data_IF_429432146209
#
_entry.id   IF_429432146209
#
_cell.length_a   1.000
_cell.length_b   1.000
_cell.length_c   1.000
_cell.angle_alpha   90.00
_cell.angle_beta   90.00
_cell.angle_gamma   90.00
#
_symmetry.space_group_name_H-M   'P 1'
#
loop_
_entity.id
_entity.type
_entity.pdbx_description
1 polymer ?
#
# COMPACT_ATOMS: atom_id res chain seq x y z
N UNK A 1 3.36 -8.14 18.86
CA UNK A 1 2.67 -8.27 19.88
C UNK A 1 2.34 -7.52 20.52
N UNK A 2 0.98 -6.69 19.84
CA UNK A 2 0.29 -5.61 21.19
C UNK A 2 0.41 -5.78 22.95
N UNK A 3 -0.06 -7.23 22.69
CA UNK A 3 -0.51 -7.67 24.27
C UNK A 3 0.92 -7.58 25.00
N UNK A 4 1.83 -8.50 24.19
CA UNK A 4 3.06 -8.80 24.70
C UNK A 4 4.42 -7.42 24.54
N UNK A 5 3.79 -6.03 23.87
CA UNK A 5 4.61 -5.34 23.97
C UNK A 5 5.91 -5.68 22.94
N UNK A 6 6.06 -6.79 22.72
CA UNK A 6 7.40 -7.10 22.29
C UNK A 6 7.20 -7.38 20.18
N UNK A 7 8.21 -7.54 19.49
CA UNK A 7 8.09 -8.48 18.14
C UNK A 7 8.32 -9.90 18.69
N UNK A 8 8.03 -10.25 17.79
CA UNK A 8 8.28 -12.11 17.70
C UNK A 8 8.73 -12.51 16.26
N UNK A 9 9.64 -13.60 16.39
CA UNK A 9 10.08 -13.96 15.64
C UNK A 9 9.04 -14.87 14.77
N UNK A 10 9.25 -15.55 13.66
CA UNK A 10 8.39 -16.03 12.85
C UNK A 10 8.41 -17.52 14.15
N UNK A 11 9.37 -18.20 14.29
CA UNK A 11 8.86 -19.73 15.09
C UNK A 11 7.92 -19.14 16.45
N UNK A 12 7.61 -17.71 16.91
CA UNK A 12 6.81 -17.35 17.57
C UNK A 12 5.18 -17.04 17.15
N UNK A 13 5.27 -17.40 15.81
CA UNK A 13 3.51 -17.06 15.69
C UNK A 13 3.02 -18.57 14.91
N UNK A 14 2.25 -18.73 15.28
CA UNK A 14 0.95 -19.54 15.19
C UNK A 14 -0.44 -19.12 14.13
N UNK A 15 -0.66 -19.95 13.92
CA UNK A 15 -2.27 -19.91 12.62
C UNK A 15 -3.39 -20.07 13.63
N UNK A 16 -4.24 -19.74 13.69
CA UNK A 16 -5.26 -19.77 13.98
C UNK A 16 -6.92 -19.13 13.32
N UNK A 17 -8.20 -19.73 13.24
CA UNK A 17 -9.14 -19.27 12.63
C UNK A 17 -9.59 -17.95 13.16
N UNK A 18 -9.64 -17.12 12.44
CA UNK A 18 -10.10 -15.60 12.51
C UNK A 18 -10.88 -15.29 11.83
N UNK A 19 -11.85 -14.26 11.99
CA UNK A 19 -12.83 -13.93 11.19
C UNK A 19 -12.68 -11.86 11.11
N UNK A 20 -11.71 -11.57 9.73
CA UNK A 20 -11.67 -10.31 9.52
C UNK A 20 -12.76 -9.94 8.86
N UNK A 21 -13.13 -8.75 9.01
CA UNK A 21 -13.94 -7.64 8.06
C UNK A 21 -13.18 -7.21 6.99
N UNK A 22 -13.47 -7.43 5.50
CA UNK A 22 -13.35 -7.41 4.66
C UNK A 22 -13.57 -6.64 3.83
N UNK A 23 -13.20 -5.54 2.78
CA UNK A 23 -14.16 -4.17 1.92
C UNK A 23 -13.16 -4.34 0.60
N UNK A 24 -14.41 -3.92 0.03
CA UNK A 24 -13.72 -3.20 -1.64
C UNK A 24 -13.58 -1.99 -1.69
N UNK A 25 -12.75 -1.11 -1.78
CA UNK A 25 -12.74 0.75 -1.76
C UNK A 25 -12.46 0.88 -3.28
N UNK A 26 -12.88 1.77 -3.56
CA UNK A 26 -12.37 2.73 -5.25
C UNK A 26 -11.54 3.76 -4.41
N UNK A 27 -10.28 3.74 -5.46
CA UNK A 27 -9.17 4.36 -5.78
C UNK A 27 -9.67 5.28 -6.75
N UNK A 28 -10.17 6.55 -6.86
CA UNK A 28 -10.63 7.34 -8.28
C UNK A 28 -9.01 7.82 -8.81
N UNK A 29 -9.34 7.31 -10.63
CA UNK A 29 -7.45 7.74 -11.28
C UNK A 29 -7.75 9.36 -10.91
N UNK A 30 -6.45 9.95 -10.52
CA UNK A 30 -6.77 11.64 -10.61
C UNK A 30 -5.74 12.27 -11.13
N UNK A 31 -4.74 11.24 -11.54
CA UNK A 31 -3.93 12.56 -12.41
C UNK A 31 -3.23 11.13 -13.75
N UNK A 32 -2.68 11.64 -14.75
CA UNK A 32 -2.04 10.54 -15.87
C UNK A 32 -0.83 11.61 -15.80
N UNK A 33 0.44 11.05 -15.52
CA UNK A 33 1.46 11.42 -15.53
C UNK A 33 2.72 10.75 -16.19
N UNK A 34 3.53 11.24 -17.03
CA UNK A 34 5.01 10.33 -17.51
C UNK A 34 5.76 9.74 -16.60
N UNK A 35 6.08 8.52 -16.68
CA UNK A 35 6.83 8.00 -16.09
C UNK A 35 8.30 8.87 -16.77
N UNK A 36 9.38 9.01 -15.47
CA UNK A 36 10.85 9.01 -15.90
C UNK A 36 11.40 8.02 -16.44
N UNK A 37 12.30 7.96 -17.55
CA UNK A 37 12.81 7.06 -17.77
C UNK A 37 12.36 6.50 -19.39
N UNK A 38 11.39 7.00 -19.61
CA UNK A 38 10.55 6.44 -20.71
C UNK A 38 9.39 7.64 -20.87
N UNK A 39 9.93 8.08 -22.34
CA UNK A 39 9.16 9.15 -23.32
C UNK A 39 7.69 8.39 -23.51
N UNK A 40 5.85 9.01 -23.50
CA UNK A 40 5.32 8.42 -23.93
C UNK A 40 5.38 7.52 -25.36
N UNK A 41 6.09 8.49 -26.11
CA UNK A 41 6.17 7.61 -27.38
C UNK A 41 6.94 6.06 -27.67
N UNK A 42 7.65 6.09 -26.14
CA UNK A 42 8.45 4.77 -26.04
C UNK A 42 7.49 3.88 -25.25
N UNK A 43 5.78 3.93 -25.04
CA UNK A 43 4.81 3.59 -24.70
C UNK A 43 3.66 3.86 -25.65
N UNK A 44 3.76 3.00 -26.83
CA UNK A 44 2.41 3.22 -27.69
C UNK A 44 1.38 2.76 -27.16
N UNK A 45 0.39 3.61 -26.52
CA UNK A 45 -1.31 2.99 -26.99
C UNK A 45 -1.25 4.21 -25.17
N UNK A 46 -0.49 3.20 -24.28
CA UNK A 46 -0.58 3.25 -22.70
C UNK A 46 -0.77 5.13 -22.48
N UNK A 47 -0.54 6.19 -23.42
CA UNK A 47 -0.76 8.01 -22.68
C UNK A 47 -2.26 7.45 -22.84
N UNK A 48 -3.24 6.95 -23.77
CA UNK A 48 -4.02 7.49 -24.37
C UNK A 48 -4.92 6.62 -24.14
N UNK A 49 -4.89 5.03 -23.52
CA UNK A 49 -5.18 4.71 -22.78
C UNK A 49 -5.94 5.17 -21.48
N UNK A 50 -4.88 5.45 -20.95
CA UNK A 50 -4.70 5.98 -19.29
C UNK A 50 -5.37 7.39 -19.18
N UNK A 51 -5.11 8.28 -20.35
CA UNK A 51 -6.33 9.32 -20.62
C UNK A 51 -7.65 9.37 -20.65
N UNK A 52 -7.71 8.14 -21.18
CA UNK A 52 -9.47 8.11 -21.67
C UNK A 52 -10.04 7.37 -19.88
N UNK A 53 -9.31 6.67 -18.89
CA UNK A 53 -9.61 6.25 -18.14
C UNK A 53 -9.92 7.68 -16.97
N UNK A 54 -8.89 8.40 -17.17
CA UNK A 54 -9.30 9.83 -16.71
C UNK A 54 -10.29 10.49 -16.76
N UNK A 55 -10.69 10.38 -18.06
CA UNK A 55 -11.77 11.32 -18.70
C UNK A 55 -13.23 10.73 -18.79
N UNK A 56 -13.50 9.58 -18.14
CA UNK A 56 -13.98 8.54 -17.51
C UNK A 56 -14.44 8.44 -16.37
N UNK A 57 -13.69 9.20 -15.45
CA UNK A 57 -13.36 9.08 -14.07
C UNK A 57 -13.25 7.92 -13.44
N UNK A 58 -11.97 6.98 -14.15
CA UNK A 58 -12.78 5.06 -13.95
C UNK A 58 -12.13 5.09 -12.26
N UNK A 59 -12.15 4.39 -11.44
CA UNK A 59 -11.47 3.95 -10.32
C UNK A 59 -11.10 2.39 -10.51
N UNK A 60 -10.07 2.58 -9.48
CA UNK A 60 -9.36 1.13 -9.27
C UNK A 60 -10.20 0.70 -8.25
N UNK A 61 -10.50 -0.49 -8.49
CA UNK A 61 -11.23 -1.47 -7.05
C UNK A 61 -9.75 -2.17 -6.46
N UNK A 62 -9.84 -2.02 -5.35
CA UNK A 62 -8.93 -2.46 -4.37
C UNK A 62 -9.56 -3.56 -3.13
N UNK A 63 -8.96 -4.27 -2.85
CA UNK A 63 -9.87 -5.42 -1.67
C UNK A 63 -8.64 -5.41 -0.28
N UNK A 64 -9.24 -5.61 0.65
CA UNK A 64 -8.23 -5.74 1.70
C UNK A 64 -9.52 -6.60 2.70
N UNK A 65 -8.33 -7.53 3.76
CA UNK A 65 -8.46 -7.61 5.21
C UNK A 65 -8.29 -7.20 5.75
N UNK A 66 -7.85 -5.97 6.34
CA UNK A 66 -7.22 -5.26 7.29
C UNK A 66 -7.51 -3.72 7.27
N UNK A 67 -9.00 -3.48 7.16
CA UNK A 67 -9.16 -1.85 6.85
C UNK A 67 -8.38 -0.75 7.66
N UNK A 68 -7.81 -0.88 8.77
CA UNK A 68 -6.74 -0.25 9.44
C UNK A 68 -5.64 0.09 8.58
N UNK A 69 -5.64 -0.18 8.08
CA UNK A 69 -4.38 -0.30 6.95
C UNK A 69 -4.10 0.73 6.09
N UNK A 70 -5.34 1.08 5.86
CA UNK A 70 -5.71 2.02 4.73
C UNK A 70 -4.97 3.59 4.56
N UNK A 71 -5.46 3.89 6.10
CA UNK A 71 -4.44 4.98 6.93
C UNK A 71 -2.82 5.22 6.13
N UNK A 72 -2.25 4.10 6.04
CA UNK A 72 -0.93 3.74 6.03
C UNK A 72 -0.50 3.44 4.10
N UNK A 73 -1.66 3.52 4.02
CA UNK A 73 -1.26 3.25 2.37
C UNK A 73 -0.31 4.29 1.53
N UNK A 74 0.06 3.53 0.75
CA UNK A 74 1.48 4.53 -0.26
C UNK A 74 1.24 4.42 -1.94
N UNK A 75 0.85 3.28 -1.81
CA UNK A 75 0.62 2.63 -3.39
C UNK A 75 -0.46 1.43 -4.02
N UNK A 76 -0.81 1.63 -5.07
CA UNK A 76 -1.73 0.17 -4.90
C UNK A 76 -0.58 -0.93 -6.37
N UNK A 77 -0.29 -1.93 -5.90
CA UNK A 77 0.42 -3.01 -6.21
C UNK A 77 -0.44 -3.43 -7.68
N UNK A 78 -0.09 -4.02 -9.12
CA UNK A 78 -0.76 -4.25 -9.92
C UNK A 78 0.59 -5.47 -10.59
N UNK A 79 -0.33 -6.14 -11.09
CA UNK A 79 0.73 -6.93 -11.89
C UNK A 79 0.83 -7.35 -13.25
N UNK A 80 1.78 -7.27 -14.22
CA UNK A 80 1.31 -6.88 -15.17
C UNK A 80 1.03 -8.15 -16.31
N UNK A 81 1.24 -9.36 -15.52
CA UNK A 81 0.94 -11.15 -15.83
C UNK A 81 -0.59 -10.80 -16.13
N UNK A 82 -1.29 -10.06 -15.52
CA UNK A 82 -2.74 -9.95 -15.02
C UNK A 82 -3.36 -9.38 -16.21
N UNK A 83 -4.76 -9.78 -16.99
CA UNK A 83 -5.52 -9.11 -17.67
C UNK A 83 -6.01 -8.48 -16.80
N UNK A 84 -6.31 -7.24 -16.88
CA UNK A 84 -7.81 -6.02 -16.41
C UNK A 84 -8.18 -5.49 -17.17
N UNK A 85 -9.62 -5.19 -16.83
CA UNK A 85 -10.88 -4.73 -17.92
C UNK A 85 -11.43 -3.44 -17.37
N UNK A 86 -11.91 -2.80 -17.99
CA UNK A 86 -12.71 -1.43 -17.82
C UNK A 86 -14.14 -2.09 -17.55
N UNK A 87 -14.86 -1.95 -16.59
CA UNK A 87 -16.34 -2.30 -15.88
C UNK A 87 -17.10 -1.00 -16.01
N UNK A 88 -18.53 -0.71 -17.01
CA UNK A 88 -18.97 0.01 -16.38
C UNK A 88 -20.11 -0.83 -15.66
N UNK A 89 -20.69 -0.48 -14.65
CA UNK A 89 -22.04 -0.62 -14.18
C UNK A 89 -23.62 -0.20 -14.74
N UNK A 90 -23.78 -0.74 -15.09
CA UNK A 90 -24.98 -0.53 -15.94
C UNK A 90 -26.20 -0.70 -15.07
N UNK A 91 -26.25 -1.34 -14.60
CA UNK A 91 -27.61 -1.50 -13.01
C UNK A 91 -26.75 -1.99 -11.47
N UNK A 92 -27.68 -1.59 -10.57
CA UNK A 92 -27.36 -1.72 -9.13
C UNK A 92 -28.18 -0.84 -8.45
N UNK A 93 -29.11 -1.64 -7.19
CA UNK A 93 -29.94 -1.13 -6.12
C UNK A 93 -29.87 0.27 -5.76
N UNK A 94 -30.74 1.12 -5.55
CA UNK A 94 -30.30 2.37 -5.06
C UNK A 94 -29.83 2.47 -3.56
N UNK A 95 -30.07 1.36 -2.74
CA UNK A 95 -29.30 1.25 -1.56
C UNK A 95 -27.88 1.22 -1.69
N UNK A 96 -27.47 0.69 -2.54
CA UNK A 96 -25.90 0.37 -3.12
C UNK A 96 -24.90 1.08 -2.70
N UNK A 97 -23.47 0.72 -2.34
CA UNK A 97 -22.83 1.69 -2.33
C UNK A 97 -22.34 1.79 -3.87
N UNK A 98 -22.12 0.34 -4.85
CA UNK A 98 -21.50 0.96 -6.45
C UNK A 98 -23.26 1.51 -6.66
N UNK A 99 -22.74 2.75 -7.51
CA UNK A 99 -23.87 3.80 -8.60
C UNK A 99 -23.46 3.14 -9.87
N UNK A 100 -24.90 3.50 -10.39
CA UNK A 100 -25.43 2.97 -11.70
C UNK A 100 -24.43 3.97 -12.71
N UNK A 101 -23.46 3.58 -13.81
CA UNK A 101 -22.91 4.81 -14.22
C UNK A 101 -21.53 4.76 -13.96
N UNK A 102 -20.91 4.21 -13.04
CA UNK A 102 -19.34 3.86 -12.29
C UNK A 102 -18.54 2.87 -13.33
N UNK A 103 -17.73 3.58 -13.56
CA UNK A 103 -16.58 2.65 -14.39
C UNK A 103 -15.23 2.40 -14.05
N UNK A 104 -15.64 0.55 -13.48
CA UNK A 104 -14.47 0.38 -11.88
C UNK A 104 -13.10 -0.42 -12.91
N UNK A 105 -12.08 -0.87 -12.50
CA UNK A 105 -10.97 -1.13 -12.74
C UNK A 105 -10.35 -2.36 -12.29
N UNK A 106 -10.31 -3.63 -12.43
CA UNK A 106 -10.20 -5.07 -11.63
C UNK A 106 -9.66 -6.29 -12.55
N UNK A 107 -8.93 -6.63 -12.40
CA UNK A 107 -8.90 -8.15 -13.25
C UNK A 107 -10.13 -8.89 -13.48
N UNK A 108 -9.77 -8.81 -14.86
CA UNK A 108 -10.78 -9.83 -15.67
C UNK A 108 -11.14 -10.93 -14.84
N UNK A 109 -10.46 -11.68 -14.29
CA UNK A 109 -10.62 -13.48 -13.76
C UNK A 109 -11.50 -13.23 -11.96
N UNK A 110 -11.37 -12.20 -11.51
CA UNK A 110 -11.81 -12.11 -10.55
C UNK A 110 -13.54 -10.86 -10.54
N UNK A 111 -13.27 -10.34 -12.01
CA UNK A 111 -15.15 -9.01 -12.09
C UNK A 111 -16.00 -9.59 -11.18
N UNK A 112 -16.56 -11.12 -12.00
CA UNK A 112 -17.51 -11.24 -11.73
C UNK A 112 -17.95 -11.87 -9.87
N UNK A 113 -16.80 -11.86 -9.76
CA UNK A 113 -16.83 -12.41 -7.75
C UNK A 113 -17.13 -11.18 -7.19
N UNK A 114 -16.41 -10.40 -7.63
CA UNK A 114 -16.03 -8.83 -7.42
C UNK A 114 -18.08 -8.03 -7.35
N UNK A 115 -18.66 -7.88 -8.46
CA UNK A 115 -19.83 -7.83 -8.54
C UNK A 115 -20.61 -8.15 -8.12
N UNK A 116 -20.78 -10.00 -7.95
CA UNK A 116 -21.98 -10.61 -6.89
C UNK A 116 -21.60 -10.14 -5.64
N UNK A 117 -20.57 -9.62 -5.15
CA UNK A 117 -20.19 -9.86 -3.45
C UNK A 117 -20.81 -7.83 -3.49
N UNK A 118 -20.51 -7.25 -4.53
CA UNK A 118 -21.25 -5.56 -4.38
C UNK A 118 -22.62 -5.80 -4.53
N UNK A 119 -23.51 -6.88 -4.85
CA UNK A 119 -25.03 -6.83 -5.44
C UNK A 119 -25.08 -5.94 -6.54
N UNK A 120 -24.22 -5.81 -7.62
CA UNK A 120 -24.37 -5.17 -8.73
C UNK A 120 -25.08 -6.16 -9.76
N UNK A 121 -26.61 -5.36 -9.85
CA UNK A 121 -27.55 -6.54 -11.19
C UNK A 121 -26.96 -6.60 -12.34
N UNK A 122 -26.06 -5.45 -12.90
CA UNK A 122 -26.02 -5.80 -14.05
C UNK A 122 -24.71 -4.72 -14.46
N UNK A 123 -23.28 -5.27 -15.55
CA UNK A 123 -22.42 -4.64 -15.85
C UNK A 123 -22.35 -5.09 -17.13
N UNK A 124 -21.19 -4.02 -18.18
CA UNK A 124 -20.58 -4.42 -19.56
C UNK A 124 -19.22 -3.98 -19.20
N UNK A 125 -18.46 -4.81 -19.44
CA UNK A 125 -17.22 -5.09 -20.11
C UNK A 125 -16.73 -3.85 -21.53
N UNK A 126 -16.38 -2.85 -20.77
CA UNK A 126 -15.84 -1.47 -22.14
C UNK A 126 -14.86 -1.99 -22.79
N UNK A 127 -13.68 -1.74 -22.12
CA UNK A 127 -12.63 -1.90 -22.83
C UNK A 127 -11.17 -2.94 -22.40
N UNK A 128 -9.87 -3.22 -22.79
CA UNK A 128 -8.95 -3.77 -22.09
C UNK A 128 -8.05 -2.66 -21.28
N UNK A 129 -7.62 -2.83 -20.24
CA UNK A 129 -6.51 -2.17 -19.36
C UNK A 129 -5.44 -2.60 -19.63
N UNK A 130 -4.44 -2.08 -20.26
CA UNK A 130 -2.97 -2.48 -20.44
C UNK A 130 -2.10 -1.53 -19.10
N UNK A 131 -1.01 -3.13 -18.84
CA UNK A 131 -0.03 -2.70 -17.74
C UNK A 131 0.80 -0.88 -18.19
N UNK A 132 0.66 -1.43 -18.99
CA UNK A 132 1.32 0.48 -19.53
C UNK A 132 0.50 1.50 -19.44
N UNK A 133 -0.97 1.73 -19.47
CA UNK A 133 -2.01 2.51 -19.15
C UNK A 133 -1.72 2.54 -17.29
N UNK A 134 -1.77 1.59 -16.59
CA UNK A 134 -1.75 1.46 -15.49
C UNK A 134 -0.32 1.93 -14.40
N UNK A 135 1.20 1.87 -15.58
CA UNK A 135 2.18 2.45 -14.62
C UNK A 135 2.08 3.81 -14.88
N UNK A 136 0.92 4.09 -15.99
CA UNK A 136 0.59 6.11 -16.17
C UNK A 136 -0.33 6.74 -15.05
N UNK A 137 -0.49 6.05 -14.61
CA UNK A 137 -2.18 6.85 -13.65
C UNK A 137 -1.37 6.73 -12.47
N UNK A 138 -2.54 7.72 -11.43
CA UNK A 138 -2.15 8.01 -10.29
C UNK A 138 -3.35 7.94 -9.65
N UNK A 139 -3.81 7.68 -8.70
CA UNK A 139 -5.09 7.56 -8.05
C UNK A 139 -5.21 8.67 -6.92
N UNK A 140 -6.44 8.86 -6.28
CA UNK A 140 -6.70 9.91 -5.15
C UNK A 140 -6.60 8.84 -4.03
N UNK A 141 -6.49 8.53 -2.89
CA UNK A 141 -6.84 8.40 -1.93
C UNK A 141 -7.74 8.19 -1.66
N UNK A 142 -8.64 7.02 -1.32
CA UNK A 142 -9.75 6.97 -0.77
C UNK A 142 -10.29 7.93 0.60
N UNK A 143 -9.35 8.40 1.74
CA UNK A 143 -9.26 9.02 2.55
C UNK A 143 -8.83 10.73 2.49
N UNK A 144 -8.95 10.81 1.20
CA UNK A 144 -8.30 12.14 0.91
C UNK A 144 -9.32 13.12 1.73
N UNK A 145 -8.94 14.20 2.41
CA UNK A 145 -9.17 15.08 3.17
C UNK A 145 -9.60 15.07 4.15
N UNK A 146 -10.06 13.68 5.25
CA UNK A 146 -9.87 13.14 6.47
C UNK A 146 -8.82 13.26 6.95
N UNK A 147 -9.87 14.03 8.30
CA UNK A 147 -8.67 15.09 9.23
C UNK A 147 -7.82 15.91 8.82
N UNK A 148 -8.05 16.51 7.81
CA UNK A 148 -6.76 17.54 6.99
C UNK A 148 -6.15 17.16 6.18
N UNK A 149 -5.94 15.31 6.02
CA UNK A 149 -4.99 14.44 5.65
C UNK A 149 -4.61 13.78 4.26
N UNK A 150 -4.58 13.21 3.82
CA UNK A 150 -4.17 12.31 2.56
C UNK A 150 -4.13 13.03 1.16
N UNK A 151 -3.62 14.41 1.01
CA UNK A 151 -3.97 15.03 0.24
C UNK A 151 -2.44 14.77 -1.19
N UNK A 152 -2.25 13.35 -0.87
CA UNK A 152 -1.14 13.13 -2.16
C UNK A 152 -1.96 11.95 -3.03
N UNK A 153 -0.86 11.97 -4.14
CA UNK A 153 -1.35 10.75 -4.96
C UNK A 153 -0.66 9.46 -4.54
N UNK A 154 -1.67 8.86 -5.08
CA UNK A 154 -1.22 6.83 -4.89
C UNK A 154 -0.84 6.28 -6.38
N UNK A 155 0.33 6.56 -6.62
CA UNK A 155 0.93 6.01 -7.91
C UNK A 155 0.72 4.52 -8.00
N UNK A 156 0.44 3.63 -8.92
CA UNK A 156 0.35 1.95 -8.93
C UNK A 156 1.89 1.47 -9.03
N UNK A 157 2.19 0.03 -8.92
CA UNK A 157 3.21 -0.11 -9.09
C UNK A 157 3.25 -1.75 -9.74
N UNK A 158 4.26 -1.72 -10.52
CA UNK A 158 4.22 -3.26 -11.03
C UNK A 158 4.88 -4.67 -10.08
N UNK A 159 4.13 -5.04 -9.62
CA UNK A 159 4.62 -6.51 -8.45
C UNK A 159 3.99 -7.48 -8.72
N UNK A 160 5.10 -8.65 -8.88
CA UNK A 160 4.90 -10.06 -8.74
C UNK A 160 4.28 -10.75 -7.82
N UNK A 161 3.97 -9.97 -6.69
CA UNK A 161 3.59 -10.48 -5.36
C UNK A 161 1.64 -10.77 -5.47
N UNK A 162 1.42 -9.57 -6.67
CA UNK A 162 0.21 -9.49 -6.53
C UNK A 162 -0.63 -11.25 -8.03
N UNK A 163 -1.84 -11.09 -7.43
CA UNK A 163 -2.09 -12.86 -8.09
C UNK A 163 -3.44 -12.23 -8.47
N UNK A 164 -4.23 -13.16 -9.32
CA UNK A 164 -5.52 -13.55 -9.66
C UNK A 164 -6.02 -14.06 -9.10
N UNK A 165 -6.07 -14.57 -7.66
CA UNK A 165 -6.84 -16.07 -6.51
C UNK A 165 -7.84 -15.42 -6.18
N UNK A 166 -7.67 -14.38 -6.11
CA UNK A 166 -8.47 -13.72 -4.83
C UNK A 166 -8.11 -12.11 -4.63
N UNK A 167 -9.45 -11.36 -4.04
CA UNK A 167 -9.66 -9.69 -4.45
C UNK A 167 -9.98 -9.58 -5.10
N UNK A 168 -9.45 -8.93 -5.93
CA UNK A 168 -9.37 -7.62 -7.22
C UNK A 168 -8.21 -7.87 -7.97
N UNK A 169 -7.09 -8.57 -7.72
CA UNK A 169 -6.12 -8.17 -8.40
C UNK A 169 -5.09 -6.74 -8.54
N UNK A 170 -6.01 -6.16 -7.87
CA UNK A 170 -5.27 -4.70 -6.99
C UNK A 170 -4.95 -4.59 -5.35
N UNK A 171 -3.99 -4.71 -5.17
CA UNK A 171 -3.41 -4.51 -3.87
C UNK A 171 -3.11 -3.16 -3.10
N UNK A 172 -3.70 -2.83 -2.31
CA UNK A 172 -3.36 -1.15 -1.80
C UNK A 172 -2.24 -1.42 -0.72
N UNK A 173 -0.99 -0.56 -1.22
CA UNK A 173 0.38 -1.27 -0.69
C UNK A 173 1.01 0.00 0.60
N UNK A 174 0.46 -0.99 1.96
CA UNK A 174 0.86 -0.02 2.67
C UNK A 174 2.51 -0.51 3.67
N UNK A 175 3.45 0.25 3.53
CA UNK A 175 4.70 -0.59 3.92
C UNK A 175 5.24 -0.44 5.05
N UNK A 176 4.29 0.14 6.07
CA UNK A 176 4.47 0.32 7.44
C UNK A 176 4.07 -1.43 8.17
N UNK A 177 2.97 -1.84 6.81
CA UNK A 177 2.34 -3.28 7.61
C UNK A 177 2.49 -4.49 6.62
N UNK A 178 3.31 -4.35 5.80
CA UNK A 178 3.44 -5.79 5.17
C UNK A 178 4.75 -5.95 4.53
N UNK A 179 5.45 -7.16 4.12
CA UNK A 179 6.60 -7.37 3.74
C UNK A 179 7.34 -7.11 2.69
N UNK A 180 6.19 -7.48 1.79
CA UNK A 180 5.99 -7.28 0.15
C UNK A 180 5.98 -5.99 -0.37
N UNK A 181 4.86 -5.33 0.64
CA UNK A 181 4.78 -3.84 0.01
C UNK A 181 6.07 -3.32 0.88
N UNK A 182 6.81 -3.44 1.57
CA UNK A 182 8.11 -3.07 1.75
C UNK A 182 8.90 -3.13 0.95
N UNK A 183 9.19 -4.04 0.59
CA UNK A 183 9.99 -4.49 -0.55
C UNK A 183 9.67 -3.94 -2.00
N UNK A 184 8.41 -4.12 -2.58
CA UNK A 184 8.30 -3.09 -3.62
C UNK A 184 8.43 -1.58 -3.71
N UNK A 185 7.99 -0.99 -2.38
CA UNK A 185 7.65 0.46 -2.17
C UNK A 185 9.33 0.61 -2.06
N UNK A 186 10.24 0.15 -1.26
CA UNK A 186 11.95 0.14 -1.48
C UNK A 186 12.72 0.26 -2.77
N UNK A 187 12.05 -0.95 -3.43
CA UNK A 187 12.67 -0.83 -5.05
C UNK A 187 12.39 0.24 -5.74
N UNK A 188 10.78 1.20 -5.89
CA UNK A 188 10.91 2.07 -5.99
C UNK A 188 10.73 3.58 -5.35
N UNK A 189 11.54 3.64 -4.25
CA UNK A 189 11.57 4.62 -3.75
C UNK A 189 12.15 5.76 -4.50
N UNK A 190 13.54 5.43 -5.34
CA UNK A 190 14.21 6.62 -6.30
C UNK A 190 13.32 6.97 -7.17
N UNK A 191 12.92 6.33 -7.74
CA UNK A 191 11.90 6.88 -8.66
C UNK A 191 10.80 7.56 -8.79
N UNK A 192 10.07 6.85 -7.26
CA UNK A 192 9.00 8.00 -6.71
C UNK A 192 9.33 9.14 -6.21
N UNK A 193 11.17 9.45 -5.73
CA UNK A 193 10.89 10.36 -4.71
C UNK A 193 11.21 11.60 -6.31
N UNK A 194 11.74 10.79 -7.65
CA UNK A 194 12.04 11.38 -8.89
C UNK A 194 10.87 12.37 -9.10
N UNK A 195 9.37 11.69 -8.94
CA UNK A 195 8.26 11.78 -9.27
C UNK A 195 7.96 12.94 -8.62
N UNK A 196 8.46 13.76 -7.77
CA UNK A 196 8.22 14.30 -6.20
C UNK A 196 7.42 13.48 -5.21
N UNK A 197 6.81 12.21 -5.56
CA UNK A 197 6.26 11.57 -4.07
C UNK A 197 7.58 11.49 -3.25
N UNK A 198 6.62 12.02 -2.06
CA UNK A 198 7.64 11.45 -0.67
C UNK A 198 7.98 9.83 -0.35
N UNK A 199 8.82 9.29 0.00
CA UNK A 199 9.01 7.76 0.27
C UNK A 199 8.82 7.69 1.46
N UNK A 200 8.96 8.61 2.11
CA UNK A 200 8.56 8.38 3.79
C UNK A 200 7.66 7.21 4.10
N UNK A 201 7.74 6.17 4.74
CA UNK A 201 6.91 5.22 5.28
C UNK A 201 6.55 5.94 6.35
N UNK A 202 5.38 5.92 6.71
CA UNK A 202 4.18 6.06 7.52
C UNK A 202 4.33 5.54 8.74
N UNK A 203 4.62 5.87 10.13
CA UNK A 203 4.32 4.84 11.14
C UNK A 203 3.03 5.33 11.36
N UNK A 204 2.16 4.27 11.35
CA UNK A 204 0.12 4.95 11.69
C UNK A 204 0.11 4.20 12.62
N UNK A 205 1.00 3.20 13.21
CA UNK A 205 0.56 2.42 14.34
C UNK A 205 1.74 2.69 15.66
N UNK A 206 1.20 2.60 16.77
CA UNK A 206 2.33 2.56 17.84
C UNK A 206 2.83 1.67 18.44
N UNK A 207 3.40 0.94 19.38
CA UNK A 207 3.19 -0.22 20.33
C UNK A 207 2.09 -0.33 21.20
N UNK A 208 1.35 0.18 21.24
CA UNK A 208 0.16 -0.05 21.98
C UNK A 208 -1.21 -0.64 20.82
N UNK A 209 -0.97 -0.46 19.82
CA UNK A 209 -1.68 -0.67 18.69
C UNK A 209 -2.49 0.18 18.91
N UNK A 210 -2.44 1.55 18.91
CA UNK A 210 -2.89 2.81 18.58
C UNK A 210 -2.72 3.19 17.13
N UNK A 211 -3.59 4.24 16.70
CA UNK A 211 -2.98 4.88 15.35
C UNK A 211 -2.67 6.00 15.54
N UNK A 212 -1.45 6.84 15.09
CA UNK A 212 -1.00 7.71 15.17
C UNK A 212 -1.69 8.80 14.83
N UNK A 213 -0.69 10.14 14.78
CA UNK A 213 -0.64 11.55 14.15
C UNK A 213 -0.28 11.48 12.19
N UNK A 214 0.16 10.06 12.07
CA UNK A 214 0.36 10.09 10.96
C UNK A 214 -0.62 9.52 10.07
N UNK A 215 -1.70 8.83 11.08
CA UNK A 215 -2.79 8.61 10.53
C UNK A 215 -4.01 9.58 10.61
N UNK A 216 -3.89 10.94 10.04
CA UNK A 216 -4.90 12.08 10.55
C UNK A 216 -6.44 10.99 10.59
N UNK A 217 -7.10 12.36 11.73
CA UNK A 217 -8.75 12.00 11.59
C UNK A 217 -9.13 10.52 12.04
N UNK A 218 -7.71 9.38 12.60
CA UNK A 218 -8.08 8.26 13.35
C UNK A 218 -6.92 7.81 14.63
N UNK A 219 -6.58 9.24 15.12
CA UNK A 219 -5.07 9.17 16.19
C UNK A 219 -6.52 8.90 17.66
N UNK A 220 -5.66 7.81 18.28
CA UNK A 220 -5.85 6.79 19.19
C UNK A 220 -7.12 5.82 19.33
N UNK A 221 -7.23 5.57 17.75
CA UNK A 221 -8.18 4.42 17.71
C UNK A 221 -7.07 3.02 17.54
N UNK A 222 -7.78 1.80 18.05
CA UNK A 222 -7.36 0.60 18.59
C UNK A 222 -7.55 -0.18 17.21
N UNK A 223 -6.10 -0.61 17.09
CA UNK A 223 -6.20 -1.57 15.80
C UNK A 223 -6.58 -3.42 16.57
N UNK A 224 -6.07 -3.53 17.95
CA UNK A 224 -5.75 -4.49 19.11
C UNK A 224 -5.87 -3.65 20.22
N UNK A 225 -6.67 -4.22 21.00
CA UNK A 225 -6.75 -3.73 22.38
C UNK A 225 -5.84 -4.21 23.41
N UNK A 226 -5.39 -3.62 24.18
CA UNK A 226 -4.21 -4.42 25.56
C UNK A 226 -4.39 -5.32 26.05
N UNK A 227 -6.03 -5.90 26.01
CA UNK A 227 -6.45 -7.59 25.79
C UNK A 227 -6.10 -8.71 24.51
N UNK A 228 -5.90 -8.14 23.35
CA UNK A 228 -5.42 -8.97 22.00
C UNK A 228 -6.92 -9.21 21.34
N UNK A 229 -7.92 -8.32 22.09
CA UNK A 229 -9.65 -8.03 20.97
C UNK A 229 -9.42 -7.12 20.08
N UNK A 230 -10.15 -7.13 18.77
CA UNK A 230 -10.33 -6.00 18.22
C UNK A 230 -10.74 -4.80 18.67
N UNK A 231 -9.86 -3.71 18.08
CA UNK A 231 -9.70 -2.60 18.72
C UNK A 231 -11.24 -2.07 17.10
N UNK A 232 -11.46 -0.59 18.00
CA UNK A 232 -12.59 0.35 16.75
C UNK A 232 -11.46 0.95 15.39
N UNK A 233 -10.44 0.96 15.25
CA UNK A 233 -9.82 0.99 14.06
C UNK A 233 -10.83 1.00 12.75
N UNK A 234 -10.71 -0.51 12.68
CA UNK A 234 -11.63 -1.12 11.54
C UNK A 234 -12.76 -0.32 11.17
N UNK A 235 -13.73 -0.41 12.35
CA UNK A 235 -15.02 0.37 12.24
C UNK A 235 -14.72 1.90 11.63
N UNK A 236 -13.68 2.48 12.85
CA UNK A 236 -13.32 4.03 11.95
C UNK A 236 -13.59 4.42 10.64
N UNK A 237 -12.07 3.75 10.25
CA UNK A 237 -11.89 3.64 8.79
C UNK A 237 -13.05 3.24 8.09
N UNK A 238 -13.14 1.89 8.26
CA UNK A 238 -14.93 1.33 7.02
C UNK A 238 -15.36 2.88 7.37
N UNK A 239 -16.46 3.41 8.42
CA UNK A 239 -17.12 4.56 8.28
C UNK A 239 -16.41 5.62 7.81
N UNK A 240 -15.40 6.30 7.87
CA UNK A 240 -15.22 7.08 7.12
C UNK A 240 -15.08 6.73 5.86
N UNK A 241 -14.65 5.73 5.16
CA UNK A 241 -14.79 5.36 3.41
C UNK A 241 -16.27 5.02 2.97
N UNK A 242 -17.30 5.13 4.43
CA UNK A 242 -18.91 5.52 3.64
C UNK A 242 -19.28 6.60 3.82
N UNK A 243 -18.83 7.67 4.65
CA UNK A 243 -18.71 9.18 4.30
C UNK A 243 -18.57 9.66 3.01
N UNK A 244 -17.22 9.24 2.90
CA UNK A 244 -16.42 9.42 1.47
C UNK A 244 -17.25 9.26 0.41
N UNK A 245 -18.65 8.39 0.40
CA UNK A 245 -18.46 7.65 -0.92
C UNK A 245 -17.67 6.65 -1.66
N UNK A 246 -16.64 5.81 -0.54
CA UNK A 246 -15.34 5.36 -1.58
C UNK A 246 -15.38 3.83 -1.12
N UNK A 247 -16.27 3.37 -0.27
CA UNK A 247 -16.60 1.65 0.52
C UNK A 247 -17.43 1.65 -1.26
N UNK A 248 -17.34 0.13 -1.66
CA UNK A 248 -18.18 -0.73 -2.77
C UNK A 248 -18.94 -1.57 -2.20
N UNK A 249 -18.01 -2.50 -1.22
CA UNK A 249 -18.76 -3.78 -0.76
C UNK A 249 -17.83 -4.05 0.61
N UNK A 250 -18.37 -4.58 1.47
CA UNK A 250 -18.10 -5.05 2.62
C UNK A 250 -18.17 -6.61 2.88
N UNK A 251 -17.56 -7.41 3.41
CA UNK A 251 -18.08 -8.98 4.07
C UNK A 251 -17.45 -9.36 5.20
N UNK A 252 -17.29 -10.53 5.43
CA UNK A 252 -16.34 -11.09 6.65
C UNK A 252 -15.95 -12.40 6.08
N UNK A 253 -14.58 -12.65 6.21
CA UNK A 253 -14.02 -13.89 5.60
C UNK A 253 -13.33 -14.32 6.74
N UNK A 254 -13.35 -15.76 7.12
CA UNK A 254 -13.06 -16.85 7.98
C UNK A 254 -11.68 -17.55 7.45
N UNK A 255 -10.59 -17.03 7.97
CA UNK A 255 -9.32 -17.38 7.35
C UNK A 255 -8.48 -17.74 8.58
N UNK A 256 -7.33 -18.00 8.00
CA UNK A 256 -5.91 -18.51 9.17
C UNK A 256 -4.99 -17.15 9.32
N UNK A 257 -4.95 -16.92 10.28
CA UNK A 257 -4.58 -15.34 10.75
C UNK A 257 -3.14 -15.98 11.98
N UNK A 258 -2.20 -14.88 11.72
CA UNK A 258 -1.24 -14.94 12.71
C UNK A 258 -1.74 -14.62 14.24
N UNK A 259 -1.22 -15.08 15.13
CA UNK A 259 -1.51 -14.97 16.47
C UNK A 259 0.46 -15.83 17.19
N UNK A 260 0.20 -14.41 18.55
CA UNK A 260 1.41 -15.29 19.43
C UNK A 260 1.77 -16.62 19.96
N UNK A 261 2.12 -17.42 20.18
CA UNK A 261 1.94 -18.92 20.62
C UNK A 261 1.86 -18.72 21.70
N UNK A 262 2.15 -17.44 22.71
CA UNK A 262 2.12 -17.72 24.03
C UNK A 262 1.11 -16.90 24.93
N UNK A 263 0.28 -16.10 24.00
CA UNK A 263 -1.01 -15.09 24.10
C UNK A 263 -2.19 -15.78 23.49
N UNK A 264 -1.54 -16.50 22.21
CA UNK A 264 -2.61 -16.85 21.39
C UNK A 264 -3.73 -15.47 21.00
N UNK A 265 -2.94 -14.55 21.26
CA UNK A 265 -3.93 -13.27 20.27
C UNK A 265 -3.40 -13.21 19.22
N UNK A 266 -4.29 -12.25 18.12
CA UNK A 266 -3.48 -11.73 16.95
C UNK A 266 -2.45 -11.12 16.94
N UNK A 267 -1.91 -10.72 16.03
CA UNK A 267 -0.62 -10.05 15.89
C UNK A 267 -0.87 -9.46 14.77
N UNK A 268 0.46 -7.92 14.52
CA UNK A 268 0.07 -6.75 13.88
C UNK A 268 1.38 -7.26 12.53
N UNK A 269 1.86 -6.73 11.99
CA UNK A 269 2.49 -6.31 11.04
C UNK A 269 2.75 -5.04 11.56
N UNK A 270 4.30 -4.45 11.80
CA UNK A 270 4.47 -2.92 11.76
C UNK A 270 5.72 -3.00 11.66
N UNK A 271 6.29 -2.09 11.46
CA UNK A 271 7.62 -1.31 11.47
C UNK A 271 8.06 -0.47 12.32
N UNK A 272 9.38 -0.99 13.26
CA UNK A 272 9.57 -0.45 14.20
C UNK A 272 11.27 -0.29 13.75
N UNK A 273 12.00 0.73 14.64
CA UNK A 273 13.54 0.74 14.39
C UNK A 273 14.34 -0.48 15.06
N UNK A 274 14.90 -1.30 14.36
CA UNK A 274 15.84 -2.59 14.41
C UNK A 274 17.29 -2.33 14.28
N UNK A 275 17.87 -2.69 14.88
CA UNK A 275 19.11 -2.79 14.68
C UNK A 275 19.72 -4.00 14.11
N UNK A 276 20.59 -4.00 13.11
CA UNK A 276 20.70 -5.17 12.21
C UNK A 276 22.26 -5.20 12.01
N UNK A 277 22.57 -6.49 12.27
CA UNK A 277 24.48 -6.83 12.17
C UNK A 277 24.31 -7.59 10.41
N UNK A 278 25.04 -6.97 9.81
CA UNK A 278 25.27 -7.34 8.79
C UNK A 278 25.79 -8.81 8.81
N UNK A 279 25.28 -10.07 8.29
CA UNK A 279 25.83 -10.82 8.27
C UNK A 279 26.98 -11.55 6.56
N UNK A 280 26.05 -10.70 6.05
CA UNK A 280 26.99 -10.84 4.22
C UNK A 280 28.01 -10.10 4.18
N UNK A 281 28.54 -9.48 5.03
CA UNK A 281 29.69 -8.39 4.54
C UNK A 281 30.32 -8.58 5.76
N UNK A 282 31.90 -8.85 5.34
CA UNK A 282 32.91 -8.98 6.31
C UNK A 282 33.17 -7.84 7.13
N UNK A 283 33.43 -8.47 8.28
CA UNK A 283 33.33 -7.31 9.63
C UNK A 283 35.00 -7.24 9.33
N UNK A 284 35.16 -5.60 9.35
CA UNK A 284 36.67 -5.21 8.59
C UNK A 284 37.19 -5.09 10.23
N UNK A 285 38.01 -5.91 11.02
CA UNK A 285 38.52 -5.78 12.10
C UNK A 285 39.55 -4.88 11.77
N UNK A 286 39.45 -3.53 11.73
CA UNK A 286 40.34 -2.47 11.59
C UNK A 286 40.14 -1.78 13.46
N UNK A 287 40.97 -2.25 14.06
CA UNK A 287 40.86 -1.77 15.18
C UNK A 287 41.11 0.08 15.27
N UNK A 288 40.00 1.11 15.91
CA UNK A 288 40.79 2.15 15.30
C UNK A 288 42.26 2.39 15.47
N UNK A 289 43.17 3.27 15.48
CA UNK A 289 44.47 3.42 15.68
C UNK A 289 45.10 3.35 17.69
N UNK A 290 44.92 2.94 18.26
CA UNK A 290 45.15 3.21 19.78
C UNK A 290 46.17 4.48 19.69
N UNK A 291 45.90 5.76 20.01
CA UNK A 291 46.16 6.78 19.70
C UNK A 291 47.38 6.57 21.29
N UNK A 292 48.39 5.70 20.99
CA UNK A 292 49.71 6.43 22.17
C UNK A 292 50.63 7.85 21.87
N UNK A 293 49.96 8.89 22.19
CA UNK A 293 50.40 10.24 22.26
C UNK A 293 51.89 10.18 22.47
N UNK A 294 53.01 10.63 21.38
CA UNK A 294 53.93 11.41 21.13
C UNK A 294 54.01 12.24 19.73
N UNK A 295 54.41 13.70 20.16
CA UNK A 295 54.44 13.84 18.97
C UNK A 295 55.88 13.78 18.23
N UNK A 296 55.41 14.22 16.84
CA UNK A 296 56.02 15.31 16.07
C UNK A 296 55.79 15.47 14.67
N UNK A 297 54.88 16.75 13.91
CA UNK A 297 55.28 17.58 12.86
C UNK A 297 54.16 17.21 11.71
N UNK A 298 53.70 17.82 11.21
CA UNK A 298 53.02 18.15 9.57
C UNK A 298 52.09 17.94 9.50
N UNK A 299 51.34 19.55 9.09
CA UNK A 299 50.04 20.55 8.99
C UNK A 299 50.09 20.00 7.46
N UNK A 300 48.43 19.63 6.85
CA UNK A 300 48.18 19.91 6.01
C UNK A 300 46.79 19.44 5.80
N UNK A 301 45.96 20.16 5.88
CA UNK A 301 44.59 20.46 5.71
C UNK A 301 44.38 20.34 3.90
N UNK A 302 43.39 19.55 3.73
CA UNK A 302 42.05 19.94 2.75
C UNK A 302 41.21 18.59 2.07
N UNK A 303 39.79 19.50 2.39
CA UNK A 303 38.68 18.87 1.52
C UNK A 303 38.55 19.02 0.00
N UNK A 304 38.09 18.06 -0.73
CA UNK A 304 37.20 18.89 -1.77
C UNK A 304 37.10 17.76 -2.82
N UNK A 305 36.10 17.65 -3.01
CA UNK A 305 35.21 16.91 -4.46
C UNK A 305 35.36 17.14 -5.51
N UNK A 306 35.51 15.87 -6.78
CA UNK A 306 35.04 16.47 -7.69
C UNK A 306 35.29 15.17 -8.92
N UNK A 307 34.17 14.46 -9.36
CA UNK A 307 34.00 13.86 -10.85
C UNK A 307 35.01 14.16 -11.75
N UNK A 308 35.27 12.82 -12.59
CA UNK A 308 35.93 12.86 -14.49
C UNK A 308 34.95 13.03 -15.06
N UNK A 309 35.06 14.00 -16.12
CA UNK A 309 35.70 13.54 -17.82
C UNK A 309 36.68 14.23 -18.38
N UNK A 310 36.70 14.05 -19.61
CA UNK A 310 36.56 13.09 -20.66
C UNK A 310 37.54 13.06 -21.39
N UNK A 311 37.63 11.57 -21.54
CA UNK A 311 38.15 11.13 -23.22
C UNK A 311 37.79 9.96 -24.16
#
# INVERSE_FOLDING_TARGET
>A
SVVEKTALAEAEVEYEDYTSDTVWVKFPVERVGRLEGRHPAEIPGGFEDASALLSKRAAIVIWTTTPWTLPGNRAISFSSKISYGEYKVTDAPADNWVKSGEVLILADTLAESFFKQARVTAFERVADVSAQALVMIACAHPLKGVGGGYNFTVPLLDGDHVTDDTGTGFVHTAPGHGREDFDIWMQNARSLEARGISSVIPYTVDENGALTEQAPGFVGKRVITDKGEKGDANEAVIKALIDADMLLARSRLKHQYPHSWRSKKPVIYRNTPQWFIAMDKPIVDSPPPCGEGSGVGGAASTASAASPPPQ
#
